data_IF_914596671568
#
_entry.id   IF_914596671568
#
_cell.length_a   1.000
_cell.length_b   1.000
_cell.length_c   1.000
_cell.angle_alpha   90.00
_cell.angle_beta   90.00
_cell.angle_gamma   90.00
#
_symmetry.space_group_name_H-M   'P 1'
#
loop_
_entity.id
_entity.type
_entity.pdbx_description
1 polymer ?
#
# COMPACT_ATOMS: atom_id res chain seq x y z
N UNK A 1 -8.91 -9.94 -9.35
CA UNK A 1 -8.17 -8.63 -8.67
C UNK A 1 -7.48 -7.47 -9.63
N UNK A 2 -7.56 -6.27 -9.59
CA UNK A 2 -6.72 -5.61 -10.06
C UNK A 2 -4.85 -5.58 -9.46
N UNK A 3 -4.11 -5.81 -10.79
CA UNK A 3 -2.40 -5.31 -10.92
C UNK A 3 -2.35 -5.02 -11.46
N UNK A 4 -1.17 -4.34 -10.74
CA UNK A 4 0.03 -3.35 -11.22
C UNK A 4 1.13 -4.00 -11.49
N UNK A 5 1.27 -4.42 -12.75
CA UNK A 5 2.66 -5.37 -13.22
C UNK A 5 3.94 -3.95 -13.69
N UNK A 6 3.98 -3.17 -13.58
CA UNK A 6 4.76 -2.18 -13.87
C UNK A 6 5.05 -1.20 -13.14
N UNK A 7 4.63 -1.23 -11.98
CA UNK A 7 5.26 -0.07 -10.88
C UNK A 7 6.35 -0.71 -9.72
N UNK A 8 7.54 -0.31 -9.99
CA UNK A 8 8.63 -0.96 -9.04
C UNK A 8 8.86 -2.90 -9.53
N UNK A 9 8.90 -2.76 -10.49
CA UNK A 9 8.80 -4.13 -11.30
C UNK A 9 7.22 -5.48 -11.47
N UNK A 10 6.53 -4.18 -10.59
CA UNK A 10 5.37 -4.93 -10.94
C UNK A 10 4.60 -5.70 -9.46
N UNK A 11 3.58 -7.03 -9.64
CA UNK A 11 3.01 -7.71 -8.64
C UNK A 11 2.30 -6.68 -7.67
N UNK A 12 1.70 -5.48 -7.91
CA UNK A 12 1.19 -5.24 -7.19
C UNK A 12 -0.37 -5.93 -7.06
N UNK A 13 -1.06 -5.92 -6.03
CA UNK A 13 -2.80 -6.21 -5.82
C UNK A 13 -3.56 -4.98 -5.39
N UNK A 14 -4.14 -4.14 -6.08
CA UNK A 14 -4.87 -3.04 -5.24
C UNK A 14 -5.70 -4.27 -4.11
N UNK A 15 -6.14 -3.73 -2.90
CA UNK A 15 -6.59 -3.76 -2.22
C UNK A 15 -7.19 -2.58 -1.20
N UNK A 16 -7.83 -1.84 -1.42
CA UNK A 16 -8.24 -0.91 -0.71
C UNK A 16 -8.23 0.92 -1.75
N UNK A 17 -9.45 1.50 -1.69
CA UNK A 17 -9.29 2.72 -2.97
C UNK A 17 -10.49 3.21 -1.84
N UNK A 18 -9.94 5.48 -1.91
CA UNK A 18 -10.83 5.86 -1.14
C UNK A 18 -11.12 7.25 -2.27
N UNK A 19 -11.84 7.57 -2.18
CA UNK A 19 -12.30 8.73 -3.24
C UNK A 19 -12.27 10.51 -3.02
N UNK A 20 -12.51 10.33 -1.90
CA UNK A 20 -12.10 11.58 -0.75
C UNK A 20 -11.08 11.43 0.25
N UNK A 21 -10.64 12.37 1.03
CA UNK A 21 -9.82 12.30 1.97
C UNK A 21 -10.56 11.32 3.93
N UNK A 22 -11.65 10.93 3.48
CA UNK A 22 -12.41 10.54 4.68
C UNK A 22 -12.04 8.98 4.97
N UNK A 23 -10.92 8.68 5.29
CA UNK A 23 -10.49 7.07 5.48
C UNK A 23 -11.69 6.23 6.30
N UNK A 24 -12.33 7.06 7.42
CA UNK A 24 -12.27 6.30 8.98
C UNK A 24 -13.91 5.53 8.56
N UNK A 25 -14.46 5.71 7.98
CA UNK A 25 -15.97 5.13 7.48
C UNK A 25 -15.76 4.54 6.11
N UNK A 26 -15.23 4.13 5.31
CA UNK A 26 -14.65 3.37 3.73
C UNK A 26 -14.97 2.00 4.91
N UNK A 27 -15.82 1.24 3.93
CA UNK A 27 -16.01 -0.12 4.68
C UNK A 27 -14.80 -0.91 3.94
N UNK A 28 -14.84 -2.48 4.75
CA UNK A 28 -14.19 -3.20 4.17
C UNK A 28 -15.25 -4.49 3.67
N UNK A 29 -14.45 -5.13 2.45
CA UNK A 29 -16.29 -6.15 2.09
C UNK A 29 -15.01 -7.75 1.68
N UNK A 30 -16.07 -8.72 1.53
CA UNK A 30 -15.30 -10.11 1.28
C UNK A 30 -14.95 -10.05 -0.16
N UNK A 31 -14.55 -8.86 -1.02
CA UNK A 31 -15.03 -8.51 -2.36
C UNK A 31 -13.33 -7.96 -3.04
N UNK A 32 -12.88 -8.10 -4.16
CA UNK A 32 -11.97 -7.43 -4.54
C UNK A 32 -12.26 -6.57 -4.87
N UNK A 33 -10.99 -5.30 -4.87
CA UNK A 33 -11.47 -3.96 -4.93
C UNK A 33 -11.38 -3.96 -6.71
N UNK A 34 -11.75 -2.75 -7.42
CA UNK A 34 -11.72 -2.16 -8.57
C UNK A 34 -11.42 -0.88 -8.64
N UNK A 35 -10.97 -0.48 -9.68
CA UNK A 35 -10.12 0.89 -9.59
C UNK A 35 -11.11 2.23 -9.76
N UNK A 36 -12.46 2.01 -10.30
CA UNK A 36 -13.33 2.86 -10.61
C UNK A 36 -14.81 2.51 -10.06
N UNK A 37 -15.00 1.54 -9.11
CA UNK A 37 -16.32 1.62 -8.53
C UNK A 37 -16.05 2.69 -7.03
N UNK A 38 -16.75 2.21 -6.13
CA UNK A 38 -16.84 2.75 -4.84
C UNK A 38 -15.70 2.55 -3.79
N UNK A 39 -15.17 3.83 -2.86
CA UNK A 39 -14.34 3.73 -1.50
C UNK A 39 -14.96 2.30 -1.08
N UNK A 40 -13.78 1.16 -1.23
CA UNK A 40 -13.77 0.14 -0.18
C UNK A 40 -12.33 -0.51 0.44
N UNK A 41 -12.58 -1.14 1.15
CA UNK A 41 -10.99 -2.08 1.09
C UNK A 41 -11.78 -3.52 1.22
N UNK A 42 -10.86 -4.38 0.98
CA UNK A 42 -10.98 -6.11 0.65
C UNK A 42 -9.95 -6.28 1.72
N UNK A 43 -10.83 -7.61 2.34
CA UNK A 43 -10.99 -8.38 3.34
C UNK A 43 -10.23 -9.80 2.94
N UNK A 44 -10.34 -9.73 1.65
CA UNK A 44 -10.30 -11.17 0.81
C UNK A 44 -8.56 -11.74 1.37
N UNK A 45 -7.56 -10.12 1.45
CA UNK A 45 -6.25 -10.76 1.82
C UNK A 45 -6.02 -10.45 3.00
N UNK A 46 -6.82 -11.18 4.17
CA UNK A 46 -6.49 -10.67 5.25
C UNK A 46 -5.40 -11.81 5.67
N UNK A 47 -5.52 -13.04 5.62
CA UNK A 47 -4.73 -13.97 5.84
C UNK A 47 -3.68 -13.95 5.00
N UNK A 48 -3.42 -13.37 3.68
CA UNK A 48 -2.41 -13.49 2.81
C UNK A 48 -1.25 -12.74 3.54
N UNK A 49 0.06 -13.47 3.17
CA UNK A 49 1.33 -12.82 3.49
C UNK A 49 1.98 -11.62 2.78
N UNK A 50 1.82 -10.76 3.11
CA UNK A 50 2.40 -9.72 2.50
C UNK A 50 3.50 -9.27 2.48
N UNK A 51 4.95 -8.36 1.65
CA UNK A 51 6.00 -8.09 1.96
C UNK A 51 6.42 -6.73 1.73
N UNK A 52 5.52 -5.81 0.60
CA UNK A 52 5.12 -4.43 0.32
C UNK A 52 3.47 -4.08 1.04
N UNK A 53 3.50 -2.67 1.59
CA UNK A 53 2.64 -2.15 1.36
C UNK A 53 2.97 -0.88 0.63
N UNK A 54 1.82 -0.63 -0.19
CA UNK A 54 1.91 0.59 -1.06
C UNK A 54 1.16 1.59 -0.77
N UNK A 55 1.17 3.27 -1.12
CA UNK A 55 -0.05 4.27 -1.24
C UNK A 55 0.52 4.68 -2.35
N UNK A 56 -0.83 5.28 -2.90
CA UNK A 56 -0.55 5.89 -3.96
C UNK A 56 -1.91 6.78 -3.71
N UNK A 57 -1.47 8.53 -4.02
CA UNK A 57 -2.22 9.60 -3.37
C UNK A 57 -2.32 10.41 -4.87
N UNK A 58 -3.96 10.58 -5.46
CA UNK A 58 -4.10 11.51 -6.43
C UNK A 58 -4.92 12.83 -5.81
N UNK A 59 -4.90 13.95 -7.13
CA UNK A 59 -5.78 15.08 -7.48
C UNK A 59 -6.70 14.85 -8.16
N UNK A 60 -6.72 14.23 -8.90
CA UNK A 60 -7.48 13.19 -9.53
C UNK A 60 -8.35 11.87 -9.33
N UNK A 61 -9.85 11.61 -9.61
CA UNK A 61 -10.14 10.34 -9.72
C UNK A 61 -9.39 8.70 -10.50
N UNK A 62 -9.20 9.44 -11.82
CA UNK A 62 -8.57 8.85 -12.68
C UNK A 62 -6.84 8.51 -12.51
N UNK A 63 -6.49 8.67 -10.97
CA UNK A 63 -4.86 8.78 -10.42
C UNK A 63 -4.24 9.08 -11.66
N UNK A 64 -4.46 10.37 -12.54
CA UNK A 64 -3.40 10.56 -13.25
C UNK A 64 -2.39 12.22 -12.65
N UNK A 65 -2.92 12.62 -11.88
CA UNK A 65 -1.94 13.38 -11.27
C UNK A 65 -1.82 13.03 -9.85
N UNK A 66 -0.95 12.03 -9.71
CA UNK A 66 -0.18 11.32 -8.44
C UNK A 66 0.47 12.70 -7.96
N UNK A 67 0.57 12.64 -6.55
CA UNK A 67 0.72 14.16 -5.71
C UNK A 67 1.94 13.38 -4.52
N UNK A 68 1.34 12.26 -4.37
CA UNK A 68 2.64 11.39 -2.97
C UNK A 68 2.27 9.88 -3.36
N UNK A 69 3.20 9.16 -3.84
CA UNK A 69 3.84 7.71 -4.33
C UNK A 69 4.95 6.82 -3.71
N UNK A 70 4.10 6.07 -2.83
CA UNK A 70 5.92 5.14 -1.74
C UNK A 70 4.93 3.89 -1.70
N UNK A 71 6.12 3.53 -1.10
CA UNK A 71 5.93 2.00 -1.21
C UNK A 71 6.92 1.66 -0.01
N UNK A 72 6.54 0.30 1.03
CA UNK A 72 7.08 0.27 2.58
C UNK A 72 7.50 -0.96 1.99
N UNK A 73 8.55 -1.57 2.32
CA UNK A 73 9.19 -2.69 2.39
C UNK A 73 9.31 -3.29 3.53
N UNK A 74 8.50 -4.66 4.09
CA UNK A 74 8.61 -4.84 5.64
C UNK A 74 9.91 -5.84 5.25
N UNK A 75 10.49 -6.40 6.83
CA UNK A 75 11.60 -6.82 6.89
C UNK A 75 11.28 -8.35 6.48
N UNK A 76 9.92 -9.02 7.15
CA UNK A 76 9.40 -9.97 7.21
C UNK A 76 7.85 -10.25 6.67
N UNK A 77 7.80 -11.10 6.05
CA UNK A 77 6.21 -11.02 5.69
C UNK A 77 5.34 -11.28 6.79
N UNK A 78 4.28 -10.59 6.30
CA UNK A 78 3.32 -10.69 7.65
C UNK A 78 1.58 -10.50 7.12
N UNK A 79 0.39 -11.38 7.39
CA UNK A 79 -0.79 -11.20 7.31
C UNK A 79 -0.97 -9.94 7.20
N UNK A 80 -1.66 -9.55 6.04
CA UNK A 80 -2.71 -7.95 5.96
C UNK A 80 -3.34 -7.67 6.75
N UNK A 81 -4.12 -8.58 7.51
CA UNK A 81 -4.84 -8.69 8.75
C UNK A 81 -3.61 -8.00 9.98
N UNK A 82 -2.51 -8.21 10.21
CA UNK A 82 -1.13 -7.90 10.90
C UNK A 82 -0.77 -6.05 10.32
N UNK A 83 -1.61 -5.47 9.65
CA UNK A 83 -0.61 -4.32 8.94
C UNK A 83 -0.28 -3.50 9.90
N UNK A 84 -1.16 -3.20 10.83
CA UNK A 84 -0.86 -2.34 11.97
C UNK A 84 -0.59 -2.80 13.24
N UNK A 85 1.04 -2.21 13.82
CA UNK A 85 1.69 -2.85 14.55
C UNK A 85 1.46 -1.66 15.79
N UNK A 86 1.78 -2.46 17.17
CA UNK A 86 1.77 -1.83 18.57
C UNK A 86 3.19 -2.23 19.18
N UNK A 87 3.82 -1.62 19.88
CA UNK A 87 5.09 -2.20 20.69
C UNK A 87 6.01 -3.03 19.96
N UNK A 88 6.22 -3.36 18.80
CA UNK A 88 6.75 -4.20 17.82
C UNK A 88 7.13 -3.31 16.32
N UNK A 89 7.80 -3.76 15.64
CA UNK A 89 8.50 -3.68 14.74
C UNK A 89 8.82 -2.14 14.94
N UNK A 90 8.91 -2.01 16.08
CA UNK A 90 9.35 -0.15 15.36
C UNK A 90 8.54 0.54 15.80
N UNK A 91 7.34 0.52 15.87
CA UNK A 91 5.96 1.75 16.24
C UNK A 91 6.14 1.48 17.57
N UNK A 92 5.94 3.20 18.25
CA UNK A 92 6.13 3.10 19.61
C UNK A 92 5.03 2.61 20.62
N UNK A 93 4.72 2.45 21.57
CA UNK A 93 3.78 2.17 22.51
C UNK A 93 2.62 2.61 22.31
N UNK A 94 2.14 4.00 22.05
CA UNK A 94 0.95 4.85 22.16
C UNK A 94 0.99 5.13 20.26
N UNK A 95 1.76 4.82 19.70
CA UNK A 95 1.38 5.21 18.11
C UNK A 95 1.00 4.20 17.17
N UNK A 96 0.42 3.48 17.12
CA UNK A 96 0.00 2.18 16.23
C UNK A 96 0.44 2.39 14.54
N UNK A 97 1.08 1.78 14.09
CA UNK A 97 1.13 2.48 12.57
C UNK A 97 1.74 0.82 12.02
N UNK A 98 2.04 1.09 10.48
CA UNK A 98 2.89 0.32 9.57
C UNK A 98 4.16 0.23 10.21
N UNK A 99 4.48 -0.81 10.49
CA UNK A 99 5.71 -1.10 11.40
C UNK A 99 6.42 -2.20 10.71
N UNK A 100 7.61 -2.63 11.20
CA UNK A 100 8.50 -3.45 10.60
C UNK A 100 9.00 -3.17 8.96
N UNK A 101 8.92 -1.85 9.08
CA UNK A 101 9.40 -1.55 7.74
C UNK A 101 11.64 -1.94 7.50
N UNK A 102 11.63 -2.64 6.28
CA UNK A 102 13.36 -2.36 6.31
C UNK A 102 13.83 -1.22 4.91
N UNK A 103 12.56 -0.76 4.34
CA UNK A 103 12.63 0.04 3.49
C UNK A 103 11.57 1.14 2.88
N UNK A 104 11.43 2.60 2.86
CA UNK A 104 10.63 3.23 2.36
C UNK A 104 10.97 3.92 1.31
N UNK A 105 10.59 3.52 -0.29
CA UNK A 105 10.59 3.93 -1.52
C UNK A 105 9.70 4.80 -1.89
N UNK A 106 10.39 6.32 -2.52
CA UNK A 106 9.48 7.28 -3.17
C UNK A 106 9.38 6.64 -4.67
N UNK A 107 8.15 6.27 -5.12
CA UNK A 107 7.92 5.72 -6.43
C UNK A 107 7.60 6.84 -7.23
N UNK A 108 7.47 7.62 -6.72
CA UNK A 108 7.94 9.31 -8.02
C UNK A 108 9.37 9.30 -8.26
N UNK A 109 10.21 8.75 -7.37
CA UNK A 109 11.65 9.57 -7.93
C UNK A 109 12.48 8.12 -8.28
N UNK A 110 11.66 6.86 -7.51
CA UNK A 110 12.44 5.45 -7.89
C UNK A 110 13.82 4.84 -6.54
N UNK A 111 13.53 6.35 -5.80
CA UNK A 111 14.59 6.10 -4.69
C UNK A 111 14.03 5.55 -3.46
N UNK A 112 15.63 5.03 -2.88
CA UNK A 112 14.73 4.93 -1.90
C UNK A 112 15.13 6.15 -0.86
N UNK A 113 13.85 6.51 0.13
CA UNK A 113 14.14 7.04 0.76
C UNK A 113 14.12 7.51 2.31
N UNK A 114 14.33 6.10 2.87
CA UNK A 114 14.91 6.34 4.11
C UNK A 114 15.06 4.40 4.25
N UNK A 115 15.98 4.19 5.34
CA UNK A 115 16.02 2.62 6.18
C UNK A 115 15.89 3.16 7.02
N UNK A 116 16.08 3.86 7.72
CA UNK A 116 15.79 4.00 9.24
C UNK A 116 14.65 4.42 9.78
N UNK A 117 13.56 4.04 8.70
CA UNK A 117 12.00 4.84 9.26
C UNK A 117 11.75 3.09 9.64
N UNK A 118 11.24 3.13 11.13
CA UNK A 118 10.56 2.05 11.64
C UNK A 118 9.31 2.13 11.08
N UNK A 119 8.32 3.09 11.73
CA UNK A 119 7.25 3.07 11.58
C UNK A 119 6.31 4.33 10.79
N UNK A 120 5.35 4.03 10.33
CA UNK A 120 4.18 5.22 9.83
C UNK A 120 3.21 4.81 10.72
N UNK A 121 2.91 6.31 11.14
CA UNK A 121 2.19 6.14 12.10
C UNK A 121 0.66 6.22 11.57
N UNK A 122 -0.27 5.56 12.40
CA UNK A 122 -1.51 5.46 11.67
C UNK A 122 -2.77 6.41 12.51
N UNK A 123 -2.36 6.32 13.96
CA UNK A 123 -3.31 7.21 15.11
C UNK A 123 -3.17 6.89 15.92
N UNK A 124 -3.65 7.17 17.19
CA UNK A 124 -3.92 7.24 18.54
C UNK A 124 -3.69 5.91 19.33
N UNK A 125 -3.04 5.25 20.32
CA UNK A 125 -3.33 3.58 20.68
C UNK A 125 -4.84 3.91 21.31
N UNK A 126 -5.54 2.67 20.89
CA UNK A 126 -6.41 2.35 21.56
C UNK A 126 -6.36 0.92 21.91
N UNK A 127 -6.47 0.34 23.41
CA UNK A 127 -6.47 -0.54 23.95
C UNK A 127 -7.26 -2.06 23.36
N UNK A 128 -6.77 -2.89 22.82
CA UNK A 128 -6.90 -3.94 21.71
C UNK A 128 -8.88 -4.72 22.02
N UNK A 129 -8.95 -4.33 23.55
CA UNK A 129 -10.18 -5.01 23.81
C UNK A 129 -11.04 -4.25 23.43
N UNK A 130 -10.98 -2.99 23.25
CA UNK A 130 -11.60 -1.75 23.30
C UNK A 130 -12.13 -1.73 21.28
N UNK A 131 -11.41 -2.36 20.55
CA UNK A 131 -12.04 -3.00 19.16
C UNK A 131 -12.21 -1.57 18.25
N UNK A 132 -11.10 -0.44 18.60
CA UNK A 132 -11.09 1.12 17.97
C UNK A 132 -10.08 1.35 17.20
N UNK A 133 -9.97 2.07 16.38
CA UNK A 133 -8.97 2.32 15.29
C UNK A 133 -8.20 1.78 14.60
N UNK A 134 -6.91 1.83 15.20
CA UNK A 134 -5.90 1.17 14.66
C UNK A 134 -6.43 -0.98 14.56
N UNK A 135 -6.81 -1.41 15.76
CA UNK A 135 -7.41 -2.48 15.88
C UNK A 135 -8.41 -2.85 15.01
N UNK A 136 -9.29 -1.84 15.54
CA UNK A 136 -10.35 -2.11 14.25
C UNK A 136 -10.17 -2.12 12.61
N UNK A 137 -9.03 -1.66 12.04
CA UNK A 137 -8.43 -1.26 10.91
C UNK A 137 -7.90 -2.64 11.04
N UNK A 138 -7.05 -3.46 11.37
CA UNK A 138 -7.03 -4.84 11.21
C UNK A 138 -8.14 -5.61 11.30
N UNK A 139 -9.03 -5.93 12.25
CA UNK A 139 -10.03 -6.48 12.39
C UNK A 139 -10.67 -6.18 10.54
N UNK A 140 -11.16 -5.07 10.19
CA UNK A 140 -11.60 -5.05 9.08
C UNK A 140 -10.67 -5.08 7.32
N UNK A 141 -9.48 -5.28 7.80
CA UNK A 141 -8.24 -6.14 6.97
C UNK A 141 -8.90 -7.58 6.88
N UNK A 142 -9.15 -8.30 8.32
CA UNK A 142 -9.21 -9.56 8.06
C UNK A 142 -10.66 -10.39 8.25
N UNK A 143 -12.33 -9.35 8.23
CA UNK A 143 -13.18 -9.67 8.06
C UNK A 143 -14.05 -8.68 7.24
N UNK A 144 -15.37 -8.68 6.78
CA UNK A 144 -16.05 -7.42 6.72
C UNK A 144 -16.23 -6.44 7.77
N UNK A 145 -16.66 -5.31 7.56
CA UNK A 145 -17.14 -3.99 8.03
C UNK A 145 -17.65 -2.89 7.71
N UNK A 146 -19.24 -2.84 7.55
CA UNK A 146 -19.58 -2.33 6.77
C UNK A 146 -19.62 -0.53 7.19
N UNK A 147 -19.07 -0.06 8.39
CA UNK A 147 -19.56 1.19 8.35
C UNK A 147 -17.56 1.87 8.45
N UNK A 148 -16.78 0.83 8.19
CA UNK A 148 -15.64 1.41 8.44
C UNK A 148 -14.42 1.12 9.92
N UNK A 149 -13.99 1.76 10.15
CA UNK A 149 -12.42 1.48 10.88
C UNK A 149 -12.61 2.23 12.52
N UNK A 150 -13.40 3.05 11.96
CA UNK A 150 -13.82 4.35 13.29
C UNK A 150 -15.17 4.04 14.00
N UNK A 151 -16.19 2.98 13.83
CA UNK A 151 -17.38 2.82 14.22
C UNK A 151 -17.25 1.26 15.04
N UNK A 152 -18.59 1.42 15.91
CA UNK A 152 -18.63 -0.03 16.77
C UNK A 152 -18.97 -0.75 15.28
N UNK A 153 -18.52 -1.98 16.22
CA UNK A 153 -18.48 -3.04 15.65
C UNK A 153 -20.10 -3.47 15.83
N UNK A 154 -20.78 -3.45 16.72
CA UNK A 154 -21.99 -3.65 17.16
C UNK A 154 -23.24 -2.40 17.07
N UNK A 155 -22.60 -1.35 16.79
CA UNK A 155 -23.76 -0.20 15.88
C UNK A 155 -23.18 0.86 15.52
N UNK A 156 -23.84 1.49 14.96
CA UNK A 156 -23.38 2.52 13.64
C UNK A 156 -23.02 3.76 13.97
N UNK A 157 -22.12 3.84 15.68
CA UNK A 157 -21.46 4.82 15.94
C UNK A 157 -20.37 5.72 16.17
N UNK A 158 -19.70 6.10 15.42
CA UNK A 158 -18.45 6.48 15.15
C UNK A 158 -17.89 7.52 16.77
N UNK A 159 -16.63 6.41 16.80
CA UNK A 159 -15.51 6.34 18.17
C UNK A 159 -14.53 6.70 18.01
N UNK A 160 -13.80 6.74 16.83
CA UNK A 160 -12.69 7.18 16.36
C UNK A 160 -12.43 8.30 15.27
N UNK A 161 -11.97 9.01 15.44
CA UNK A 161 -11.44 10.40 14.33
C UNK A 161 -10.57 10.37 13.92
N UNK A 162 -9.61 9.66 14.08
CA UNK A 162 -8.04 10.04 13.50
C UNK A 162 -7.97 8.31 13.15
N UNK A 163 -6.84 8.31 12.37
CA UNK A 163 -6.37 7.62 10.96
C UNK A 163 -6.14 7.80 9.56
N UNK A 164 -4.92 7.53 9.52
CA UNK A 164 -4.26 8.19 8.17
C UNK A 164 -2.59 7.74 7.93
N UNK A 165 -2.49 7.38 6.48
CA UNK A 165 -0.99 6.94 6.57
C UNK A 165 -0.03 8.37 6.20
N UNK A 166 0.81 8.44 6.88
CA UNK A 166 2.13 9.12 7.13
C UNK A 166 3.09 8.72 6.50
N UNK A 167 3.77 9.05 5.48
CA UNK A 167 4.62 9.34 4.91
C UNK A 167 6.16 8.73 5.16
N UNK A 168 6.76 9.78 5.57
CA UNK A 168 8.36 10.10 6.10
C UNK A 168 8.18 10.79 7.26
N UNK A 169 8.34 10.80 8.68
CA UNK A 169 8.41 11.64 9.83
C UNK A 169 9.76 12.35 9.56
N UNK A 170 10.05 13.81 10.05
CA UNK A 170 11.02 14.32 10.26
C UNK A 170 11.83 13.86 11.97
N UNK A 171 13.05 13.28 11.52
CA UNK A 171 13.59 12.62 12.92
C UNK A 171 13.22 11.57 13.63
N UNK A 172 12.54 10.74 12.75
CA UNK A 172 13.14 8.97 13.45
C UNK A 172 12.21 8.39 14.20
N UNK A 173 11.13 9.34 14.54
CA UNK A 173 10.53 9.32 15.81
C UNK A 173 9.25 8.35 15.41
N UNK A 174 8.99 8.14 14.00
CA UNK A 174 7.06 7.48 13.70
C UNK A 174 6.55 8.76 13.94
N UNK A 175 6.73 9.87 14.23
CA UNK A 175 5.58 10.95 15.14
C UNK A 175 4.83 11.51 13.94
N UNK A 176 3.51 12.01 13.59
CA UNK A 176 3.07 12.85 12.96
C UNK A 176 3.36 14.47 13.83
N UNK A 177 3.77 14.32 14.98
CA UNK A 177 4.30 15.72 16.09
C UNK A 177 5.44 16.30 15.25
N UNK A 178 6.36 15.63 14.40
CA UNK A 178 7.63 16.40 13.72
C UNK A 178 7.60 16.36 12.66
N UNK A 179 6.41 16.51 12.06
CA UNK A 179 5.89 16.65 10.40
C UNK A 179 6.18 15.31 9.67
N UNK A 180 5.77 15.41 8.44
CA UNK A 180 5.97 14.43 7.36
C UNK A 180 6.08 14.78 6.26
N UNK A 181 6.64 14.05 5.55
CA UNK A 181 6.87 14.42 4.06
C UNK A 181 5.36 14.15 2.95
N UNK A 182 4.42 13.69 3.60
CA UNK A 182 2.87 13.46 3.32
C UNK A 182 2.18 12.76 4.18
N UNK A 183 0.93 13.00 4.10
CA UNK A 183 -0.14 12.31 4.77
C UNK A 183 -1.66 12.65 3.79
N UNK A 184 -1.62 11.02 4.47
CA UNK A 184 -3.32 10.95 3.40
C UNK A 184 -4.12 10.51 5.15
N UNK A 185 -5.11 11.13 5.32
CA UNK A 185 -5.93 10.62 6.02
C UNK A 185 -6.76 11.67 7.24
N UNK A 186 -6.71 11.35 8.15
CA UNK A 186 -7.35 11.97 9.11
C UNK A 186 -6.55 12.17 10.78
N UNK A 187 -6.64 13.10 11.37
CA UNK A 187 -5.87 13.86 12.48
C UNK A 187 -6.54 14.18 12.93
N UNK A 188 -7.26 13.91 14.59
CA UNK A 188 -8.04 14.89 15.08
C UNK A 188 -9.52 14.84 14.53
N UNK A 189 -9.99 14.36 14.03
CA UNK A 189 -11.55 14.67 12.89
C UNK A 189 -11.18 16.12 12.05
N UNK A 190 -9.70 16.28 11.19
CA UNK A 190 -9.45 16.72 10.43
C UNK A 190 -8.60 16.04 9.62
N UNK A 191 -9.44 15.86 8.31
CA UNK A 191 -9.72 14.90 7.17
C UNK A 191 -8.54 15.52 6.17
N UNK A 192 -7.33 15.24 5.76
CA UNK A 192 -6.72 15.81 4.58
C UNK A 192 -5.70 15.10 3.59
N UNK A 193 -5.71 15.17 2.19
CA UNK A 193 -4.48 14.87 1.64
C UNK A 193 -3.66 16.18 2.30
N UNK A 194 -2.03 15.44 2.50
CA UNK A 194 -1.19 17.01 2.42
C UNK A 194 0.24 16.59 1.93
N UNK A 195 0.63 17.21 1.06
CA UNK A 195 2.15 16.62 0.09
C UNK A 195 3.07 18.05 -0.07
N UNK A 196 4.14 17.73 -0.42
CA UNK A 196 5.13 18.91 -1.05
C UNK A 196 4.78 18.52 -2.70
N UNK A 197 5.93 19.62 -3.59
CA UNK A 197 6.21 19.41 -4.18
C UNK A 197 6.76 18.06 -4.55
N UNK A 198 6.72 17.99 -6.09
CA UNK A 198 6.78 16.43 -7.04
C UNK A 198 8.20 16.33 -6.86
N UNK A 199 8.66 15.24 -6.03
CA UNK A 199 10.10 14.84 -5.75
C UNK A 199 10.52 15.57 -4.54
N UNK A 200 10.02 16.49 -3.90
CA UNK A 200 10.32 17.12 -2.34
C UNK A 200 10.18 15.79 -1.22
N UNK A 201 11.40 16.37 -0.56
CA UNK A 201 11.87 15.64 0.68
C UNK A 201 11.51 15.58 2.03
N UNK A 202 11.19 17.38 2.24
CA UNK A 202 11.27 18.03 3.02
C UNK A 202 10.07 17.72 3.86
N UNK A 203 10.34 18.46 5.24
CA UNK A 203 8.63 17.68 5.92
C UNK A 203 7.66 18.97 5.42
N UNK A 204 6.54 18.65 5.11
CA UNK A 204 5.58 19.68 4.61
C UNK A 204 3.92 19.44 5.27
N UNK A 205 4.39 18.58 6.10
CA UNK A 205 2.91 18.01 6.80
C UNK A 205 3.34 18.11 8.11
N UNK A 206 2.44 18.56 8.79
CA UNK A 206 1.83 18.84 10.20
C UNK A 206 0.24 18.63 10.87
N UNK A 207 0.68 18.32 12.13
CA UNK A 207 -0.70 17.63 12.76
C UNK A 207 -1.94 18.51 12.36
N UNK A 208 -3.25 18.13 12.47
CA UNK A 208 -4.05 18.70 11.68
C UNK A 208 -4.27 19.25 10.42
N UNK A 209 -3.67 18.49 9.24
CA UNK A 209 -4.02 18.89 8.24
C UNK A 209 -3.30 20.40 8.04
N UNK A 210 -2.00 20.56 8.88
CA UNK A 210 -1.47 22.11 8.09
C UNK A 210 -0.19 21.91 7.24
N UNK A 211 0.05 22.60 6.54
CA UNK A 211 0.87 23.00 5.89
C UNK A 211 2.18 23.31 6.25
N UNK A 212 3.39 23.00 5.51
CA UNK A 212 4.76 23.42 5.87
C UNK A 212 5.65 23.75 4.98
N UNK A 213 6.93 24.51 4.87
CA UNK A 213 7.84 24.42 3.75
C UNK A 213 7.11 24.30 2.24
N UNK A 214 5.82 24.93 2.25
CA UNK A 214 5.36 24.98 0.63
C UNK A 214 4.69 23.86 0.22
N UNK A 215 4.42 22.73 1.87
CA UNK A 215 3.21 21.71 1.45
C UNK A 215 2.25 22.64 1.33
N UNK A 216 1.01 21.78 0.07
CA UNK A 216 -0.02 21.78 0.25
C UNK A 216 -1.22 20.81 0.56
N UNK A 217 -2.33 21.48 0.90
CA UNK A 217 -2.79 20.86 1.90
C UNK A 217 -4.59 20.22 0.90
N UNK A 218 -5.47 19.79 0.95
CA UNK A 218 -6.33 19.53 0.25
C UNK A 218 -7.05 18.64 1.07
N UNK A 219 -8.73 18.41 0.83
CA UNK A 219 -9.68 17.67 1.27
C UNK A 219 -10.06 16.71 0.10
N UNK A 220 -10.35 17.25 -1.16
CA UNK A 220 -10.22 16.43 -2.10
C UNK A 220 -8.92 16.23 -2.81
N UNK A 221 -8.93 15.07 -2.73
CA UNK A 221 -7.86 13.62 -3.17
C UNK A 221 -8.51 12.53 -2.93
N UNK A 222 -8.00 11.36 -3.55
CA UNK A 222 -8.04 9.90 -3.57
C UNK A 222 -7.41 8.95 -3.64
N UNK A 223 -7.25 7.75 -2.71
CA UNK A 223 -6.10 7.33 -2.88
C UNK A 223 -5.98 5.61 -3.28
N UNK A 224 -4.92 5.30 -3.09
CA UNK A 224 -5.53 3.87 -4.08
C UNK A 224 -4.05 2.96 -3.13
N UNK A 225 -4.53 2.16 -2.59
CA UNK A 225 -3.51 1.37 -1.60
C UNK A 225 -3.25 -0.35 -2.28
N UNK A 226 -1.97 -0.73 -2.35
CA UNK A 226 -1.76 -1.86 -3.19
C UNK A 226 -0.84 -2.58 -1.77
N UNK A 227 -0.73 -3.83 -2.17
CA UNK A 227 -0.21 -5.13 -1.35
C UNK A 227 0.63 -5.70 -2.68
N UNK A 228 1.96 -6.59 -2.10
CA UNK A 228 2.73 -7.23 -2.90
C UNK A 228 3.20 -8.75 -1.82
N UNK A 229 3.02 -9.71 -2.28
CA UNK A 229 3.68 -10.79 -1.85
C UNK A 229 4.82 -11.03 -2.05
N UNK A 230 5.39 -11.01 -3.01
CA UNK A 230 7.05 -11.40 -3.48
C UNK A 230 7.66 -10.14 -4.29
N UNK A 231 8.68 -10.04 -4.24
CA UNK A 231 9.39 -8.93 -5.42
C UNK A 231 9.01 -10.13 -6.55
N UNK A 232 8.43 -9.17 -7.60
CA UNK A 232 8.94 -10.12 -9.10
C UNK A 232 10.66 -10.89 -8.85
N UNK A 233 10.37 -12.05 -8.65
CA UNK A 233 12.15 -12.36 -9.31
C UNK A 233 12.24 -11.66 -10.24
N UNK A 234 13.67 -11.56 -11.11
CA UNK A 234 13.75 -11.59 -12.19
C UNK A 234 13.26 -13.33 -12.82
N UNK A 235 12.41 -13.44 -13.09
CA UNK A 235 11.64 -14.56 -13.75
C UNK A 235 12.54 -14.32 -15.20
N UNK A 236 12.32 -12.95 -15.82
CA UNK A 236 13.17 -12.57 -16.99
C UNK A 236 14.89 -13.28 -17.09
N UNK A 237 15.50 -13.41 -15.99
CA UNK A 237 16.67 -14.11 -15.83
C UNK A 237 16.64 -15.27 -16.56
N UNK A 238 15.84 -16.36 -16.45
CA UNK A 238 15.35 -17.77 -16.58
C UNK A 238 14.54 -17.77 -18.07
N UNK A 239 14.89 -18.13 -19.03
CA UNK A 239 14.13 -18.70 -19.92
C UNK A 239 12.87 -19.55 -19.43
N UNK A 240 11.56 -18.87 -20.29
CA UNK A 240 10.06 -19.76 -20.54
C UNK A 240 9.90 -19.85 -21.69
N UNK A 241 9.42 -21.31 -21.84
CA UNK A 241 9.06 -21.98 -22.79
C UNK A 241 7.92 -22.07 -22.99
N UNK A 242 6.66 -22.28 -23.85
CA UNK A 242 5.38 -22.90 -24.13
C UNK A 242 5.35 -23.18 -25.30
N UNK A 243 3.91 -23.80 -25.57
CA UNK A 243 3.56 -24.69 -26.54
C UNK A 243 2.24 -23.69 -27.61
N UNK A 244 2.50 -23.45 -28.37
CA UNK A 244 0.76 -22.79 -29.06
C UNK A 244 1.18 -23.44 -30.25
N UNK A 245 0.02 -23.76 -31.30
CA UNK A 245 -0.38 -23.58 -32.46
C UNK A 245 -0.65 -22.73 -33.47
N UNK A 246 0.48 -22.97 -34.52
CA UNK A 246 0.97 -21.74 -35.26
C UNK A 246 -0.05 -21.68 -36.68
N UNK A 247 -0.33 -20.38 -36.95
CA UNK A 247 -1.38 -20.99 -38.33
C UNK A 247 -2.20 -21.92 -39.34
N UNK A 248 -0.71 -22.46 -39.64
CA UNK A 248 -0.74 -24.04 -40.41
C UNK A 248 -1.04 -24.66 -39.62
N UNK A 249 -1.77 -25.41 -38.46
CA UNK A 249 -1.95 -25.95 -37.28
C UNK A 249 -0.79 -26.76 -36.48
N UNK A 250 0.08 -26.42 -37.16
CA UNK A 250 1.39 -27.13 -36.88
C UNK A 250 1.53 -26.55 -35.02
N UNK A 251 1.94 -27.32 -33.93
CA UNK A 251 2.21 -26.78 -32.62
C UNK A 251 3.78 -26.69 -32.74
N UNK A 252 4.35 -25.47 -32.10
CA UNK A 252 5.40 -25.09 -32.38
C UNK A 252 5.65 -24.67 -30.82
N UNK A 253 7.08 -24.52 -30.07
CA UNK A 253 7.50 -23.79 -28.97
C UNK A 253 7.91 -22.94 -29.04
N UNK A 254 7.85 -22.23 -28.39
CA UNK A 254 8.56 -21.05 -28.00
C UNK A 254 8.94 -19.95 -26.90
N UNK A 255 10.24 -19.89 -26.91
CA UNK A 255 10.66 -19.20 -25.41
C UNK A 255 10.33 -16.96 -25.57
N UNK A 256 10.65 -17.23 -24.32
CA UNK A 256 11.07 -15.32 -23.70
C UNK A 256 12.47 -15.78 -22.73
N UNK A 257 13.27 -14.95 -23.55
CA UNK A 257 14.73 -14.90 -22.67
C UNK A 257 15.00 -13.63 -22.53
N UNK A 258 15.53 -13.06 -21.21
CA UNK A 258 15.92 -12.09 -20.93
C UNK A 258 14.92 -10.94 -20.66
N UNK A 259 14.80 -9.82 -21.25
CA UNK A 259 13.62 -8.45 -21.18
C UNK A 259 13.06 -8.28 -22.17
N UNK A 260 13.19 -9.48 -23.08
CA UNK A 260 12.80 -9.87 -24.24
C UNK A 260 11.13 -9.97 -24.47
N UNK A 261 10.23 -8.41 -25.13
CA UNK A 261 8.95 -9.01 -25.20
C UNK A 261 8.53 -9.89 -26.47
N UNK A 262 9.16 -9.76 -27.28
CA UNK A 262 9.18 -11.11 -28.24
C UNK A 262 9.50 -12.52 -28.22
N UNK A 263 8.44 -13.43 -28.19
CA UNK A 263 8.63 -14.60 -28.15
C UNK A 263 9.65 -15.07 -29.49
N UNK A 264 10.35 -16.53 -29.19
CA UNK A 264 11.04 -16.63 -30.05
C UNK A 264 11.17 -18.22 -30.61
N UNK A 265 11.28 -18.75 -31.40
CA UNK A 265 11.01 -20.08 -31.84
C UNK A 265 11.94 -20.98 -31.51
N UNK A 266 11.45 -22.11 -30.41
CA UNK A 266 12.40 -22.79 -29.98
C UNK A 266 12.34 -23.33 -28.56
N UNK A 267 12.64 -23.86 -27.93
CA UNK A 267 13.11 -24.19 -26.12
C UNK A 267 14.09 -23.67 -25.42
N UNK A 268 14.27 -23.77 -24.24
CA UNK A 268 15.04 -23.60 -23.12
C UNK A 268 16.27 -24.51 -23.33
N UNK A 269 17.51 -24.12 -23.29
CA UNK A 269 18.68 -25.33 -23.12
C UNK A 269 18.48 -26.29 -21.67
N UNK A 270 18.79 -27.31 -22.19
CA UNK A 270 18.77 -28.55 -20.79
C UNK A 270 19.82 -27.88 -19.17
N UNK A 271 20.23 -26.40 -19.68
CA UNK A 271 21.11 -25.80 -18.59
C UNK A 271 20.48 -24.82 -17.22
N UNK A 272 19.09 -24.51 -18.00
CA UNK A 272 19.00 -23.82 -17.16
C UNK A 272 17.57 -24.19 -16.91
N UNK A 273 17.04 -23.72 -15.36
CA UNK A 273 16.05 -24.26 -14.48
C UNK A 273 14.72 -24.24 -15.23
N UNK A 274 13.99 -25.53 -14.95
CA UNK A 274 12.78 -25.77 -15.38
C UNK A 274 12.17 -25.44 -14.54
N UNK A 275 10.97 -24.71 -14.76
CA UNK A 275 9.89 -24.09 -14.25
C UNK A 275 9.19 -24.94 -12.81
N UNK A 276 9.20 -24.73 -11.83
CA UNK A 276 8.78 -24.86 -10.74
C UNK A 276 9.24 -23.90 -9.36
N UNK A 277 8.92 -22.86 -9.08
CA UNK A 277 7.77 -22.33 -7.69
C UNK A 277 7.38 -21.11 -7.72
N UNK A 278 6.22 -20.89 -7.74
CA UNK A 278 5.02 -19.68 -8.07
C UNK A 278 5.07 -20.03 -6.31
#
# INVERSE_FOLDING_TARGET
>A
VWCDMSTDGGGYMLIGRMNDTVTWDVPSNNSTVEPFDVSQWSSVFGDIPILDFRVQVAADEQHKQIKAHWSFRFKNKRPLKKLMMVNEGGCPYNQPGVGDISYVKNLMTEEISSKDFPCSVFGAYSHPSAKLGWTMMNSCLEESCSYGFAYHHLFPVQVDFSGGFSFLAGNNSGTISDGTTAFFGCDKGKCCACYGPAGGSDIYCEKECKAKNGGTVTTNAHAWFWVRLNPPQKVWEKCMEYRTEEENGDAAWYKLVGDRNTPVKGRCGKNEAILNDG
#
